data_IF_568528512019
#
_entry.id   IF_568528512019
#
_cell.length_a   1.000
_cell.length_b   1.000
_cell.length_c   1.000
_cell.angle_alpha   90.00
_cell.angle_beta   90.00
_cell.angle_gamma   90.00
#
_symmetry.space_group_name_H-M   'P 1'
#
loop_
_entity.id
_entity.type
_entity.pdbx_description
1 polymer ?
#
# COMPACT_ATOMS: atom_id res chain seq x y z
N UNK A 1 -31.80 -19.93 -6.95
CA UNK A 1 -30.42 -20.58 -6.33
C UNK A 1 -29.82 -19.31 -6.50
N UNK A 2 -29.70 -18.15 -5.93
CA UNK A 2 -28.77 -17.08 -5.85
C UNK A 2 -28.61 -15.94 -5.22
N UNK A 3 -29.14 -16.26 -3.74
CA UNK A 3 -28.43 -16.12 -2.44
C UNK A 3 -26.85 -16.73 -2.34
N UNK A 4 -26.45 -17.94 -2.73
CA UNK A 4 -25.32 -18.61 -2.38
C UNK A 4 -24.33 -18.08 -3.17
N UNK A 5 -24.62 -17.49 -4.48
CA UNK A 5 -23.96 -16.93 -5.57
C UNK A 5 -23.28 -15.36 -5.07
N UNK A 6 -24.17 -15.10 -4.64
CA UNK A 6 -23.85 -13.72 -3.99
C UNK A 6 -23.28 -13.55 -2.98
N UNK A 7 -23.22 -14.28 -1.89
CA UNK A 7 -22.07 -14.59 -0.56
C UNK A 7 -21.37 -15.82 -1.24
N UNK A 8 -21.20 -15.98 -2.41
CA UNK A 8 -19.35 -16.54 -2.36
C UNK A 8 -18.86 -15.29 -3.38
N UNK A 9 -19.63 -14.66 -4.22
CA UNK A 9 -18.70 -13.30 -4.76
C UNK A 9 -18.50 -12.50 -3.60
N UNK A 10 -19.33 -12.13 -3.06
CA UNK A 10 -19.28 -11.48 -1.43
C UNK A 10 -17.27 -11.49 -1.12
N UNK A 11 -17.18 -12.77 -0.96
CA UNK A 11 -16.52 -13.74 0.06
C UNK A 11 -14.96 -13.94 -0.92
N UNK A 12 -15.39 -14.04 -2.11
CA UNK A 12 -14.45 -14.09 -2.64
C UNK A 12 -13.74 -12.66 -3.51
N UNK A 13 -14.50 -11.73 -3.47
CA UNK A 13 -14.25 -10.39 -4.20
C UNK A 13 -13.47 -9.50 -2.53
N UNK A 14 -14.20 -10.16 -1.54
CA UNK A 14 -13.39 -9.44 -0.09
C UNK A 14 -11.45 -9.92 -0.16
N UNK A 15 -11.69 -11.68 -0.10
CA UNK A 15 -10.49 -12.14 -0.54
C UNK A 15 -9.57 -11.31 -1.00
N UNK A 16 -9.89 -11.45 -2.71
CA UNK A 16 -9.35 -10.95 -3.65
C UNK A 16 -8.70 -8.89 -3.49
N UNK A 17 -9.78 -8.52 -2.44
CA UNK A 17 -9.06 -7.11 -2.41
C UNK A 17 -8.14 -6.87 -1.13
N UNK A 18 -8.32 -7.99 -0.18
CA UNK A 18 -7.67 -7.79 0.66
C UNK A 18 -6.04 -8.22 0.40
N UNK A 19 -5.84 -9.07 -0.17
CA UNK A 19 -5.05 -9.69 -0.94
C UNK A 19 -3.75 -8.86 -2.29
N UNK A 20 -5.12 -7.79 -2.68
CA UNK A 20 -4.29 -6.77 -3.49
C UNK A 20 -3.55 -6.03 -2.17
N UNK A 21 -4.41 -5.44 -1.44
CA UNK A 21 -3.85 -4.55 -0.73
C UNK A 21 -2.52 -4.95 0.22
N UNK A 22 -2.49 -5.99 0.16
CA UNK A 22 -1.35 -6.77 1.22
C UNK A 22 0.16 -6.79 0.04
N UNK A 23 -0.65 -7.00 -1.12
CA UNK A 23 0.90 -7.10 -2.57
C UNK A 23 1.15 -6.04 -2.45
N UNK A 24 0.53 -5.01 -2.87
CA UNK A 24 0.79 -3.39 -2.65
C UNK A 24 1.82 -2.79 -1.71
N UNK A 25 1.60 -3.09 -0.23
CA UNK A 25 1.96 -2.80 0.48
C UNK A 25 3.68 -3.79 0.87
N UNK A 26 3.21 -5.03 0.80
CA UNK A 26 4.41 -5.47 0.56
C UNK A 26 5.74 -5.50 -0.43
N UNK A 27 5.57 -5.18 -1.90
CA UNK A 27 6.12 -4.61 -2.93
C UNK A 27 6.16 -2.88 -2.48
N UNK A 28 5.57 -2.38 -1.80
CA UNK A 28 6.59 -0.88 -1.56
C UNK A 28 7.41 -1.39 -0.35
N UNK A 29 6.61 -1.82 0.91
CA UNK A 29 7.70 -1.85 2.06
C UNK A 29 9.27 -2.51 1.45
N UNK A 30 9.31 -3.47 0.42
CA UNK A 30 10.51 -4.06 -0.03
C UNK A 30 11.29 -2.84 -0.73
N UNK A 31 10.66 -2.81 -1.57
CA UNK A 31 11.60 -1.35 -2.37
C UNK A 31 12.20 -0.21 -1.37
N UNK A 32 11.10 0.11 -0.57
CA UNK A 32 11.21 1.53 0.25
C UNK A 32 12.71 1.10 1.16
N UNK A 33 12.42 -0.20 1.92
CA UNK A 33 13.54 -0.78 2.60
C UNK A 33 14.82 -0.62 1.77
N UNK A 34 14.92 -1.28 0.80
CA UNK A 34 16.39 -1.36 -0.08
C UNK A 34 16.47 -0.56 0.02
N UNK A 35 15.66 0.88 -0.95
CA UNK A 35 16.14 2.32 -1.26
C UNK A 35 16.09 3.30 -0.27
N UNK A 36 15.10 3.64 0.55
CA UNK A 36 14.72 4.65 1.56
C UNK A 36 15.25 4.34 2.83
N UNK A 37 15.44 2.94 3.54
CA UNK A 37 15.46 2.67 4.53
C UNK A 37 16.40 3.84 5.33
N UNK A 38 17.37 4.04 5.27
CA UNK A 38 18.23 5.58 5.64
C UNK A 38 17.87 7.14 5.59
N UNK A 39 16.74 7.24 5.02
CA UNK A 39 15.96 7.97 4.61
C UNK A 39 15.14 8.97 5.51
N UNK A 40 15.13 10.13 5.64
CA UNK A 40 14.38 10.79 6.88
C UNK A 40 12.66 10.19 6.60
N UNK A 41 11.72 10.10 7.74
CA UNK A 41 10.42 9.64 7.71
C UNK A 41 10.27 8.07 7.08
N UNK A 42 11.23 7.12 6.96
CA UNK A 42 11.05 6.12 6.45
C UNK A 42 10.22 5.09 7.55
N UNK A 43 10.40 5.30 8.61
CA UNK A 43 9.58 4.64 9.89
C UNK A 43 8.23 4.91 9.97
N UNK A 44 7.86 6.16 9.47
CA UNK A 44 6.78 6.88 9.18
C UNK A 44 6.06 6.56 8.41
N UNK A 45 6.70 6.62 7.35
CA UNK A 45 6.09 6.47 6.14
C UNK A 45 5.47 4.87 6.13
N UNK A 46 6.42 3.98 6.43
CA UNK A 46 5.44 2.44 6.60
C UNK A 46 4.63 2.29 7.68
N UNK A 47 4.65 2.65 8.63
CA UNK A 47 3.52 3.25 9.56
C UNK A 47 2.34 3.36 8.72
N UNK A 48 2.06 4.71 8.36
CA UNK A 48 1.06 5.01 7.36
C UNK A 48 0.58 3.94 6.19
N UNK A 49 1.71 3.32 5.68
CA UNK A 49 1.29 2.64 4.39
C UNK A 49 0.62 1.25 4.95
N UNK A 50 1.12 0.64 6.17
CA UNK A 50 0.18 -0.28 6.90
C UNK A 50 -1.07 0.29 7.35
N UNK A 51 -0.84 1.10 7.72
CA UNK A 51 -2.29 1.97 8.67
C UNK A 51 -3.20 2.55 7.10
N UNK A 52 -3.14 2.13 6.09
CA UNK A 52 -3.95 2.61 4.90
C UNK A 52 -3.86 4.64 4.52
N UNK A 53 -3.45 4.88 5.44
CA UNK A 53 -3.28 6.43 5.23
C UNK A 53 -2.15 6.98 4.32
N UNK A 54 -3.15 7.17 3.30
CA UNK A 54 -2.40 7.63 2.00
C UNK A 54 -1.77 9.24 2.15
N UNK A 55 -2.53 10.06 2.51
CA UNK A 55 -1.73 11.12 3.00
C UNK A 55 -0.79 11.43 3.44
N UNK A 56 -0.93 10.73 4.89
CA UNK A 56 0.22 10.57 5.76
C UNK A 56 1.61 10.17 5.10
N UNK A 57 1.44 8.82 4.05
CA UNK A 57 2.30 8.18 3.30
C UNK A 57 3.20 9.10 2.65
N UNK A 58 2.03 9.96 1.64
CA UNK A 58 3.07 10.95 0.88
C UNK A 58 3.30 12.30 1.89
N UNK A 59 3.08 12.42 2.82
CA UNK A 59 3.59 13.56 3.31
C UNK A 59 5.38 13.02 4.12
N UNK A 60 5.67 11.84 4.15
CA UNK A 60 6.65 11.43 4.73
C UNK A 60 7.12 10.85 3.94
N UNK A 61 7.11 10.77 2.76
CA UNK A 61 8.16 10.62 1.90
C UNK A 61 8.08 11.73 0.93
N UNK A 62 7.43 13.19 0.97
CA UNK A 62 8.17 14.08 0.28
C UNK A 62 9.56 14.40 0.29
N UNK A 63 10.13 14.15 1.52
CA UNK A 63 11.80 14.10 2.05
C UNK A 63 12.91 13.33 1.00
N UNK A 64 11.99 11.93 0.06
CA UNK A 64 12.98 11.33 -0.14
C UNK A 64 13.70 11.87 -1.88
N UNK A 65 14.43 11.52 -2.57
CA UNK A 65 14.84 12.05 -3.80
C UNK A 65 13.08 11.47 -4.60
N UNK A 66 13.11 12.36 -5.84
CA UNK A 66 11.87 12.45 -6.73
C UNK A 66 11.60 11.41 -7.42
N UNK A 67 12.21 10.48 -7.50
CA UNK A 67 12.16 9.15 -8.22
C UNK A 67 12.18 7.87 -7.35
N UNK A 68 12.36 8.35 -6.20
CA UNK A 68 12.18 7.05 -5.44
C UNK A 68 11.09 7.48 -4.38
N UNK A 69 10.39 8.92 -4.55
CA UNK A 69 8.94 9.05 -3.19
C UNK A 69 8.21 8.61 -4.88
N UNK A 70 8.32 8.84 -6.20
CA UNK A 70 7.20 8.72 -7.41
C UNK A 70 7.52 7.16 -7.34
N UNK A 71 8.00 6.32 -7.26
CA UNK A 71 8.11 4.77 -7.21
C UNK A 71 7.40 4.19 -6.30
N UNK A 72 7.94 4.77 -5.09
CA UNK A 72 7.23 4.48 -3.87
C UNK A 72 5.65 4.67 -3.44
N UNK A 73 4.90 5.45 -3.91
CA UNK A 73 3.94 5.98 -4.39
C UNK A 73 2.95 5.35 -5.43
N UNK A 74 3.77 4.90 -6.20
CA UNK A 74 3.29 3.71 -7.61
C UNK A 74 2.80 2.72 -7.09
N UNK A 75 3.67 2.10 -6.25
CA UNK A 75 3.39 1.24 -5.88
C UNK A 75 2.63 0.78 -4.68
N UNK A 76 2.95 1.95 -3.85
CA UNK A 76 1.54 1.99 -2.73
C UNK A 76 0.00 2.15 -2.96
N UNK A 77 -0.12 2.62 -4.48
CA UNK A 77 -1.63 3.14 -5.19
C UNK A 77 -2.57 1.67 -5.05
N UNK A 78 -1.98 0.32 -5.18
CA UNK A 78 -2.87 -0.94 -4.67
C UNK A 78 -3.20 -0.94 -3.21
N UNK A 79 -2.42 -0.30 -2.31
CA UNK A 79 -2.39 -0.56 -0.79
C UNK A 79 -3.65 0.40 -0.18
N UNK A 80 -3.60 1.86 -1.52
CA UNK A 80 -4.94 2.63 -0.66
C UNK A 80 -6.71 2.43 -1.89
N UNK A 81 -6.71 2.04 -2.61
CA UNK A 81 -7.82 1.56 -3.73
C UNK A 81 -8.80 1.60 -2.47
N UNK A 82 -9.60 1.97 -2.61
CA UNK A 82 -10.98 1.31 -2.25
C UNK A 82 -11.52 0.32 -2.97
#
# INVERSE_FOLDING_TARGET
>A
SVTLRKLIETARKEGSDAERVRAAQDATFKFAQAIAGDLPGFEEAIRALYAGDAERFTEHTELWPSDVREHARSLAAGAFAE
#
